data_IF_776312076859
#
_entry.id   IF_776312076859
#
_cell.length_a   1.000
_cell.length_b   1.000
_cell.length_c   1.000
_cell.angle_alpha   90.00
_cell.angle_beta   90.00
_cell.angle_gamma   90.00
#
_symmetry.space_group_name_H-M   'P 1'
#
loop_
_entity.id
_entity.type
_entity.pdbx_description
1 polymer ?
#
# COMPACT_ATOMS: atom_id res chain seq x y z
N UNK A 1 -4.14 -78.21 40.42
CA UNK A 1 -4.10 -77.32 41.13
C UNK A 1 -3.50 -75.93 40.81
N UNK A 2 -3.55 -75.21 39.18
CA UNK A 2 -2.90 -73.95 38.64
C UNK A 2 -4.09 -72.89 38.53
N UNK A 3 -3.63 -72.24 39.03
CA UNK A 3 -4.41 -70.16 39.25
C UNK A 3 -4.24 -69.89 38.12
N UNK A 4 -5.88 -69.53 37.75
CA UNK A 4 -5.82 -69.07 36.44
C UNK A 4 -5.58 -67.06 37.16
N UNK A 5 -4.56 -65.98 37.06
CA UNK A 5 -4.71 -64.95 36.66
C UNK A 5 -5.26 -63.97 35.89
N UNK A 6 -6.39 -63.50 36.10
CA UNK A 6 -7.41 -62.68 34.98
C UNK A 6 -6.44 -60.88 34.93
N UNK A 7 -5.86 -60.46 34.09
CA UNK A 7 -5.39 -59.56 33.60
C UNK A 7 -6.81 -58.63 32.67
N UNK A 8 -7.40 -58.16 33.55
CA UNK A 8 -7.82 -56.49 33.26
C UNK A 8 -7.56 -55.57 32.30
N UNK A 9 -7.16 -55.95 30.92
CA UNK A 9 -7.05 -54.38 30.63
C UNK A 9 -8.28 -52.97 30.84
N UNK A 10 -7.94 -52.44 31.72
CA UNK A 10 -8.59 -50.97 31.41
C UNK A 10 -8.12 -50.38 29.73
N UNK A 11 -8.72 -50.35 29.11
CA UNK A 11 -8.98 -49.40 27.73
C UNK A 11 -9.49 -47.89 28.22
N UNK A 12 -8.58 -46.94 28.75
CA UNK A 12 -8.83 -45.07 28.92
C UNK A 12 -9.29 -45.10 27.65
N UNK A 13 -10.49 -44.80 26.88
CA UNK A 13 -10.49 -44.13 25.82
C UNK A 13 -10.22 -42.36 26.54
N UNK A 14 -9.23 -41.97 26.13
CA UNK A 14 -8.88 -40.58 25.71
C UNK A 14 -9.45 -40.09 24.53
N UNK A 15 -10.84 -39.59 24.84
CA UNK A 15 -11.53 -38.67 23.62
C UNK A 15 -11.19 -37.21 23.58
N UNK A 16 -9.80 -37.73 22.24
CA UNK A 16 -9.49 -36.56 21.91
C UNK A 16 -10.47 -35.45 21.32
N UNK A 17 -11.41 -34.59 22.06
CA UNK A 17 -12.11 -33.49 21.76
C UNK A 17 -11.35 -32.80 20.17
N UNK A 18 -11.49 -33.06 18.99
CA UNK A 18 -11.15 -32.74 17.76
C UNK A 18 -11.80 -31.23 18.45
N UNK A 19 -10.59 -30.34 18.40
CA UNK A 19 -11.68 -28.79 18.16
C UNK A 19 -11.44 -28.55 16.57
N UNK A 20 -12.82 -28.09 16.58
CA UNK A 20 -12.71 -27.80 15.01
C UNK A 20 -12.05 -27.00 14.66
N UNK A 21 -11.50 -26.79 13.19
CA UNK A 21 -10.37 -26.12 12.55
C UNK A 21 -10.77 -24.80 12.67
N UNK A 22 -10.39 -24.06 13.44
CA UNK A 22 -10.53 -22.17 12.71
C UNK A 22 -10.89 -22.57 11.73
N UNK A 23 -11.62 -22.00 10.74
CA UNK A 23 -11.48 -21.68 9.35
C UNK A 23 -10.81 -20.58 9.38
N UNK A 24 -9.72 -20.16 9.10
CA UNK A 24 -8.45 -19.33 8.69
C UNK A 24 -8.83 -18.39 7.67
N UNK A 25 -9.29 -17.36 8.70
CA UNK A 25 -10.15 -16.11 7.73
C UNK A 25 -8.90 -15.41 6.60
N UNK A 26 -8.60 -15.85 5.88
CA UNK A 26 -7.70 -15.55 4.99
C UNK A 26 -8.53 -13.91 4.35
N UNK A 27 -7.76 -13.09 4.70
CA UNK A 27 -8.55 -11.65 3.91
C UNK A 27 -7.63 -11.62 2.49
N UNK A 28 -8.64 -11.12 1.43
CA UNK A 28 -8.59 -11.34 -0.34
C UNK A 28 -7.10 -10.52 -0.20
N UNK A 29 -6.06 -10.89 -0.69
CA UNK A 29 -4.40 -9.87 -0.78
C UNK A 29 -4.99 -9.30 -2.10
N UNK A 30 -4.81 -8.15 -2.14
CA UNK A 30 -4.61 -7.54 -3.18
C UNK A 30 -3.49 -7.11 -4.22
N UNK A 31 -3.11 -7.36 -5.46
CA UNK A 31 -1.29 -6.92 -5.63
C UNK A 31 -1.35 -6.44 -6.92
N UNK A 32 -0.34 -6.06 -7.05
CA UNK A 32 -0.12 -5.44 -8.77
C UNK A 32 1.51 -5.89 -8.85
N UNK A 33 1.56 -6.42 -10.45
CA UNK A 33 3.01 -6.42 -11.28
C UNK A 33 3.72 -4.93 -10.41
N UNK A 34 5.63 -5.50 -10.37
CA UNK A 34 6.23 -4.41 -10.16
C UNK A 34 6.43 -4.26 -11.89
N UNK A 35 6.77 -3.40 -12.64
CA UNK A 35 7.35 -3.01 -13.52
C UNK A 35 8.99 -3.33 -13.98
N UNK A 36 9.10 -3.99 -14.59
CA UNK A 36 10.68 -4.25 -14.98
C UNK A 36 11.21 -5.66 -13.93
N UNK A 37 10.13 -6.51 -13.05
CA UNK A 37 10.60 -7.09 -12.51
C UNK A 37 9.38 -8.29 -12.14
N UNK A 38 9.88 -9.28 -11.80
CA UNK A 38 9.08 -11.15 -11.81
C UNK A 38 8.73 -10.95 -10.57
N UNK A 39 8.51 -9.94 -9.73
CA UNK A 39 7.78 -9.46 -8.81
C UNK A 39 6.30 -8.74 -8.38
N UNK A 40 5.94 -8.97 -7.31
CA UNK A 40 4.51 -8.42 -6.80
C UNK A 40 4.44 -7.78 -5.65
N UNK A 41 3.63 -6.38 -5.42
CA UNK A 41 3.69 -6.21 -3.96
C UNK A 41 2.35 -6.70 -4.16
N UNK A 42 1.31 -6.49 -2.93
CA UNK A 42 0.49 -7.14 -2.27
C UNK A 42 0.23 -6.55 -1.41
N UNK A 43 -0.96 -6.00 -1.07
CA UNK A 43 -2.01 -5.90 0.30
C UNK A 43 -2.98 -6.18 1.22
N UNK A 44 -3.34 -6.65 1.85
CA UNK A 44 -4.24 -6.47 2.51
C UNK A 44 -4.87 -5.75 3.71
N UNK A 45 -5.90 -5.09 3.37
CA UNK A 45 -6.52 -4.16 4.10
C UNK A 45 -7.95 -4.74 5.14
N UNK A 46 -8.56 -4.17 6.40
CA UNK A 46 -9.62 -4.56 7.00
C UNK A 46 -9.50 -3.04 7.74
N UNK A 47 -10.72 -2.69 8.02
CA UNK A 47 -11.53 -1.66 8.97
C UNK A 47 -10.89 -1.91 10.29
N UNK A 48 -10.22 -1.21 10.91
CA UNK A 48 -9.66 -1.01 12.18
C UNK A 48 -10.62 -0.55 13.12
N UNK A 49 -10.39 -1.37 14.25
CA UNK A 49 -11.36 -1.28 15.49
C UNK A 49 -11.66 0.45 16.07
N UNK A 50 -10.38 1.09 15.99
CA UNK A 50 -10.02 2.81 16.02
C UNK A 50 -10.84 3.49 15.18
N UNK A 51 -11.49 3.13 14.69
CA UNK A 51 -12.00 4.11 13.14
C UNK A 51 -12.22 5.08 12.87
N UNK A 52 -12.25 5.88 11.81
CA UNK A 52 -12.46 5.65 10.92
C UNK A 52 -10.98 5.51 10.28
N UNK A 53 -10.05 4.56 10.29
CA UNK A 53 -8.76 3.68 9.74
C UNK A 53 -8.99 2.79 9.02
N UNK A 54 -7.78 2.41 8.56
CA UNK A 54 -7.53 0.93 7.62
C UNK A 54 -6.13 0.37 8.82
N UNK A 55 -6.72 -0.85 9.33
CA UNK A 55 -5.32 -1.90 9.32
C UNK A 55 -5.12 -2.50 7.76
N UNK A 56 -3.55 -2.11 7.56
CA UNK A 56 -3.23 -2.89 6.51
C UNK A 56 -1.84 -3.77 6.63
N UNK A 57 -1.52 -4.90 6.07
CA UNK A 57 -0.15 -5.57 5.98
C UNK A 57 0.20 -5.48 4.89
N UNK A 58 1.45 -5.37 4.18
CA UNK A 58 1.95 -5.70 3.13
C UNK A 58 2.40 -6.82 2.59
N UNK A 59 3.07 -7.27 1.67
CA UNK A 59 3.45 -8.26 1.49
C UNK A 59 4.36 -8.04 -0.12
N UNK A 60 5.28 -9.03 -0.25
CA UNK A 60 5.74 -9.10 -2.00
C UNK A 60 6.24 -10.61 -1.83
N UNK A 61 5.48 -10.72 -3.23
CA UNK A 61 5.64 -12.40 -3.70
C UNK A 61 6.26 -11.84 -4.59
N UNK A 62 7.69 -13.25 -4.49
CA UNK A 62 8.75 -13.23 -5.04
C UNK A 62 8.77 -13.97 -6.26
N UNK A 63 9.76 -14.04 -7.49
CA UNK A 63 9.71 -14.91 -8.40
C UNK A 63 9.80 -16.07 -8.30
N UNK A 64 9.71 -16.75 -7.16
CA UNK A 64 9.22 -17.91 -6.52
C UNK A 64 7.50 -17.97 -6.45
N UNK A 65 7.18 -17.13 -6.45
CA UNK A 65 5.83 -17.27 -6.05
C UNK A 65 5.82 -16.91 -4.33
N UNK A 66 6.53 -17.23 -3.62
CA UNK A 66 7.07 -17.26 -2.29
C UNK A 66 6.03 -15.69 -1.57
N UNK A 67 5.40 -15.57 -0.40
CA UNK A 67 5.12 -14.44 0.08
C UNK A 67 6.14 -14.34 1.11
N UNK A 68 6.72 -12.61 0.88
CA UNK A 68 7.28 -12.39 2.06
C UNK A 68 6.55 -11.28 2.58
N UNK A 69 6.48 -10.83 3.93
CA UNK A 69 6.10 -9.98 4.69
C UNK A 69 6.84 -8.88 4.49
N UNK A 70 6.26 -7.77 4.50
CA UNK A 70 6.89 -6.40 4.41
C UNK A 70 6.71 -5.36 5.36
N UNK A 71 5.12 -5.70 6.57
CA UNK A 71 4.84 -5.37 7.69
C UNK A 71 3.55 -4.91 7.35
N UNK A 72 3.23 -4.53 8.74
CA UNK A 72 1.66 -4.30 9.01
C UNK A 72 1.59 -2.18 9.78
N UNK A 73 0.45 -1.74 9.02
CA UNK A 73 0.54 -0.67 9.86
C UNK A 73 -0.67 -1.10 10.55
N UNK A 74 -1.30 -0.42 11.29
CA UNK A 74 -2.06 -0.69 12.23
C UNK A 74 -2.70 0.57 13.40
N UNK A 75 -4.09 1.11 13.58
CA UNK A 75 -4.51 2.48 14.41
C UNK A 75 -3.94 3.12 14.06
N UNK A 76 -3.12 3.93 12.93
CA UNK A 76 -2.91 5.65 12.82
C UNK A 76 -4.52 6.13 11.89
N UNK A 77 -3.85 7.40 11.92
CA UNK A 77 -5.24 8.31 11.63
C UNK A 77 -5.54 8.36 10.44
N UNK A 78 -5.09 7.38 9.63
CA UNK A 78 -5.10 7.58 8.16
C UNK A 78 -6.18 5.96 7.30
N UNK A 79 -6.91 6.34 6.66
CA UNK A 79 -7.49 5.64 5.32
C UNK A 79 -6.49 5.05 4.35
N UNK A 80 -6.04 3.89 3.99
CA UNK A 80 -5.63 3.54 3.21
C UNK A 80 -5.65 3.53 1.73
N UNK A 81 -5.68 4.03 0.51
CA UNK A 81 -5.46 4.22 -0.64
C UNK A 81 -5.32 3.68 -1.70
N UNK A 82 -4.53 3.19 -1.66
CA UNK A 82 -3.71 1.96 -2.04
C UNK A 82 -1.96 2.27 -2.51
N UNK A 83 -1.63 1.70 -4.23
CA UNK A 83 -0.34 1.98 -4.01
C UNK A 83 -0.11 2.34 -5.55
N UNK A 84 0.94 2.54 -6.26
CA UNK A 84 1.22 2.52 -7.64
C UNK A 84 2.68 2.72 -7.99
N UNK A 85 3.08 2.30 -9.43
CA UNK A 85 4.36 2.22 -9.79
C UNK A 85 4.91 3.37 -10.37
N UNK A 86 6.01 3.78 -10.98
CA UNK A 86 6.88 4.34 -12.00
C UNK A 86 6.78 3.55 -13.38
N UNK A 87 6.79 4.21 -14.37
CA UNK A 87 6.87 3.18 -15.67
C UNK A 87 7.77 2.19 -15.93
N UNK A 88 8.65 2.11 -15.19
CA UNK A 88 9.50 1.08 -14.87
C UNK A 88 9.64 -0.05 -14.15
N UNK A 89 9.35 1.25 -12.91
CA UNK A 89 8.91 0.23 -11.47
C UNK A 89 9.96 0.71 -10.68
N UNK A 90 10.37 1.32 -11.09
CA UNK A 90 12.00 2.55 -10.17
C UNK A 90 11.05 2.99 -8.97
N UNK A 91 10.30 3.42 -9.03
CA UNK A 91 9.73 4.36 -8.03
C UNK A 91 8.23 3.67 -7.83
N UNK A 92 7.61 4.05 -6.49
CA UNK A 92 6.45 3.76 -6.34
C UNK A 92 5.84 4.74 -5.39
N UNK A 93 4.71 5.04 -5.49
CA UNK A 93 3.92 6.00 -4.31
C UNK A 93 2.59 5.18 -3.25
N UNK A 94 2.79 5.28 -2.25
CA UNK A 94 1.96 4.59 -1.47
C UNK A 94 0.60 5.60 -1.00
N UNK A 95 -0.35 5.62 -0.92
CA UNK A 95 -1.44 6.90 -0.14
C UNK A 95 -2.61 6.13 0.92
N UNK A 96 -2.56 7.62 1.58
CA UNK A 96 -3.00 7.61 2.24
C UNK A 96 -4.18 9.06 2.42
N UNK A 97 -4.79 8.82 3.56
CA UNK A 97 -5.83 10.03 3.80
C UNK A 97 -5.65 10.03 5.12
N UNK A 98 -5.87 11.41 5.65
CA UNK A 98 -6.32 11.73 7.16
C UNK A 98 -7.10 12.57 6.86
N UNK A 99 -8.05 12.26 7.97
CA UNK A 99 -9.58 12.97 7.90
C UNK A 99 -9.75 13.54 6.76
N UNK A 100 -10.08 13.04 5.69
CA UNK A 100 -10.30 12.52 4.37
C UNK A 100 -9.55 13.59 3.54
N UNK A 101 -8.21 13.77 3.56
CA UNK A 101 -7.20 14.59 3.20
C UNK A 101 -6.28 13.70 2.78
N UNK A 102 -5.78 13.37 1.28
CA UNK A 102 -4.92 12.70 0.53
C UNK A 102 -3.97 13.02 0.61
N UNK A 103 -3.19 12.19 1.26
CA UNK A 103 -1.63 12.49 0.96
C UNK A 103 -0.40 11.04 0.50
N UNK A 104 0.32 11.07 -0.44
CA UNK A 104 1.35 10.34 -0.94
C UNK A 104 2.84 9.92 -0.23
N UNK A 105 3.48 8.84 -0.13
CA UNK A 105 4.44 9.13 0.17
C UNK A 105 5.14 8.27 -0.90
N UNK A 106 6.22 8.64 -1.31
CA UNK A 106 6.94 8.45 -2.62
C UNK A 106 8.34 7.41 -2.37
N UNK A 107 8.45 6.10 -2.92
CA UNK A 107 9.87 5.35 -2.50
C UNK A 107 10.38 4.96 -3.51
N UNK A 108 11.90 4.27 -3.06
CA UNK A 108 12.29 3.66 -4.22
C UNK A 108 12.08 2.21 -4.22
N UNK A 109 11.28 1.40 -5.27
CA UNK A 109 10.02 0.44 -4.76
C UNK A 109 11.85 -0.88 -4.36
N UNK A 110 12.72 -1.03 -4.58
CA UNK A 110 13.62 -1.85 -4.14
C UNK A 110 14.03 -1.47 -2.58
N UNK A 111 13.96 -0.51 -1.95
CA UNK A 111 13.96 -0.24 -0.74
C UNK A 111 12.90 -0.27 -0.08
N UNK A 112 12.01 -0.47 -0.72
CA UNK A 112 10.39 -0.87 -0.18
C UNK A 112 10.44 -2.11 0.03
N UNK A 113 10.93 -3.24 -1.08
CA UNK A 113 10.49 -4.73 -0.99
C UNK A 113 11.54 -4.92 -0.04
N UNK A 114 12.47 -4.33 0.61
CA UNK A 114 14.20 -4.61 1.40
C UNK A 114 13.75 -4.66 3.15
N UNK A 115 13.16 -3.17 2.72
CA UNK A 115 12.90 -2.58 4.15
C UNK A 115 11.24 -2.47 5.19
N UNK A 116 10.74 -2.85 4.01
CA UNK A 116 9.43 -2.71 4.00
C UNK A 116 8.37 -1.39 4.85
N UNK A 117 7.82 -1.76 5.65
CA UNK A 117 7.10 -0.03 5.68
C UNK A 117 7.70 0.60 6.84
N UNK A 118 9.02 -0.05 6.76
CA UNK A 118 9.87 1.16 7.82
C UNK A 118 11.27 1.84 6.45
N UNK A 119 10.46 1.59 5.40
CA UNK A 119 11.76 2.13 4.15
C UNK A 119 11.19 3.59 4.19
N UNK A 120 12.77 4.72 4.34
CA UNK A 120 12.45 5.87 4.45
C UNK A 120 11.47 6.33 2.95
N UNK A 121 10.74 7.67 3.23
CA UNK A 121 9.84 7.90 2.71
C UNK A 121 10.98 8.53 1.36
N UNK A 122 10.95 8.99 0.41
CA UNK A 122 11.95 10.11 -0.27
C UNK A 122 11.20 11.40 -0.56
N UNK A 123 10.04 11.40 -0.52
CA UNK A 123 8.80 12.70 -0.93
C UNK A 123 8.06 12.29 0.12
N UNK A 124 6.79 13.35 0.61
CA UNK A 124 5.57 13.51 0.87
C UNK A 124 4.51 14.37 -0.02
N UNK A 125 3.78 14.20 -0.87
CA UNK A 125 2.91 15.10 -1.23
C UNK A 125 1.60 15.17 -0.47
N UNK A 126 1.34 15.98 -0.05
CA UNK A 126 -0.17 16.19 0.47
C UNK A 126 -1.17 17.43 0.11
N UNK A 127 -1.66 17.47 -1.21
CA UNK A 127 -2.41 18.78 -1.49
C UNK A 127 -3.99 18.08 -1.34
N UNK A 128 -4.63 19.06 -0.70
CA UNK A 128 -5.80 18.93 -0.38
C UNK A 128 -6.69 18.90 -1.70
N UNK A 129 -6.44 19.47 -2.97
CA UNK A 129 -7.17 20.13 -3.92
C UNK A 129 -6.92 18.55 -5.11
N UNK A 130 -5.81 17.98 -5.31
CA UNK A 130 -4.99 16.54 -5.94
C UNK A 130 -6.34 15.94 -6.44
N UNK A 131 -6.30 15.58 -7.68
CA UNK A 131 -7.29 15.19 -8.28
C UNK A 131 -6.49 13.81 -9.25
N UNK A 132 -5.37 13.79 -10.00
CA UNK A 132 -4.72 12.70 -10.36
C UNK A 132 -3.36 12.82 -10.44
N UNK A 133 -2.68 12.00 -11.01
CA UNK A 133 -1.65 12.24 -11.50
C UNK A 133 -1.36 11.90 -12.83
N UNK A 134 -0.46 12.90 -13.36
CA UNK A 134 -0.93 12.79 -14.56
C UNK A 134 0.52 12.68 -15.70
N UNK A 135 1.77 12.24 -14.58
CA UNK A 135 3.35 12.04 -14.64
C UNK A 135 3.96 11.21 -13.47
N UNK A 136 4.33 10.19 -13.70
CA UNK A 136 5.25 9.24 -13.02
C UNK A 136 6.19 8.54 -13.28
N UNK A 137 7.32 9.17 -13.48
CA UNK A 137 8.17 8.87 -14.81
C UNK A 137 9.76 7.96 -14.05
N UNK A 138 9.88 7.26 -14.64
CA UNK A 138 11.60 6.50 -14.18
C UNK A 138 12.56 7.51 -13.45
N UNK A 139 12.76 8.49 -13.79
CA UNK A 139 13.88 9.71 -13.73
C UNK A 139 13.13 10.78 -12.33
N UNK A 140 12.00 9.95 -11.71
CA UNK A 140 11.87 10.39 -10.56
C UNK A 140 10.83 11.68 -10.35
N UNK A 141 10.45 11.96 -11.69
CA UNK A 141 9.92 13.40 -12.02
C UNK A 141 7.94 12.71 -11.85
N UNK A 142 7.35 13.62 -11.16
CA UNK A 142 5.85 13.65 -10.83
C UNK A 142 5.38 14.94 -11.24
N UNK A 143 4.06 14.80 -11.88
CA UNK A 143 3.12 16.02 -11.97
C UNK A 143 2.36 15.14 -12.28
N UNK A 144 1.14 16.12 -11.42
CA UNK A 144 -0.35 16.24 -10.74
C UNK A 144 -1.29 17.23 -11.24
N UNK A 145 -2.46 16.85 -11.29
CA UNK A 145 -3.55 17.99 -11.92
C UNK A 145 -4.05 18.09 -10.44
N UNK A 146 -4.93 19.14 -10.26
CA UNK A 146 -6.12 20.06 -9.44
C UNK A 146 -7.16 19.93 -9.71
N UNK A 147 -8.27 20.02 -9.09
CA UNK A 147 -9.43 20.51 -9.05
C UNK A 147 -9.59 21.63 -9.10
N UNK A 148 -10.60 21.29 -10.90
CA UNK A 148 -11.22 22.85 -10.74
C UNK A 148 -12.03 23.52 -9.54
N UNK A 149 -11.50 24.96 -9.50
CA UNK A 149 -11.94 26.02 -8.54
C UNK A 149 -10.75 26.27 -7.37
N UNK A 150 -10.28 25.01 -7.56
CA UNK A 150 -9.16 25.97 -5.98
C UNK A 150 -8.28 26.71 -6.93
N UNK A 151 -8.09 27.18 -7.90
CA UNK A 151 -6.75 28.37 -8.70
C UNK A 151 -7.56 29.06 -8.87
N UNK A 152 -8.07 30.81 -8.89
CA UNK A 152 -7.66 31.79 -9.13
C UNK A 152 -6.62 32.76 -9.70
N UNK A 153 -5.55 31.62 -9.22
CA UNK A 153 -4.64 32.42 -10.32
C UNK A 153 -3.24 30.61 -10.60
N UNK A 154 -3.47 29.79 -11.11
CA UNK A 154 -2.82 28.52 -11.39
C UNK A 154 -0.87 29.43 -11.43
N UNK A 155 -0.85 31.33 -11.61
CA UNK A 155 -0.16 31.73 -11.79
C UNK A 155 0.69 31.55 -10.37
N UNK A 156 -0.19 31.61 -9.28
CA UNK A 156 0.17 32.47 -8.07
C UNK A 156 0.94 30.85 -7.16
N UNK A 157 0.90 29.36 -8.01
CA UNK A 157 1.04 28.57 -7.00
C UNK A 157 2.43 28.52 -6.79
N UNK A 158 3.84 28.88 -7.20
CA UNK A 158 5.18 29.05 -6.87
C UNK A 158 5.35 28.19 -8.55
N UNK A 159 7.12 28.51 -8.18
CA UNK A 159 7.47 27.46 -9.43
C UNK A 159 7.76 26.41 -9.65
N UNK A 160 6.75 25.86 -11.21
CA UNK A 160 6.56 24.53 -11.61
C UNK A 160 5.24 24.44 -11.80
N UNK A 161 4.27 25.34 -11.44
CA UNK A 161 2.70 24.59 -11.81
C UNK A 161 2.75 25.57 -13.31
N UNK A 162 1.88 25.10 -13.98
CA UNK A 162 1.21 25.73 -15.52
C UNK A 162 0.20 24.99 -15.71
N UNK A 163 -0.64 25.43 -16.09
CA UNK A 163 -1.80 25.48 -16.62
C UNK A 163 -2.02 24.55 -17.53
N UNK A 164 -2.57 23.23 -17.91
CA UNK A 164 -2.55 22.69 -18.89
C UNK A 164 -4.38 22.37 -19.02
N UNK A 165 -4.79 22.69 -20.92
CA UNK A 165 -6.10 22.02 -21.46
C UNK A 165 -6.37 20.89 -21.40
N UNK A 166 -6.78 20.12 -21.02
CA UNK A 166 -7.42 19.15 -21.47
C UNK A 166 -8.03 19.13 -22.90
N UNK A 167 -7.61 18.78 -23.86
CA UNK A 167 -8.25 18.96 -25.20
C UNK A 167 -9.75 18.19 -25.17
N UNK A 168 -10.03 16.81 -24.26
CA UNK A 168 -11.38 16.48 -24.25
C UNK A 168 -12.04 17.23 -23.96
N UNK A 169 -12.20 17.85 -22.58
CA UNK A 169 -13.03 18.14 -22.03
C UNK A 169 -12.70 19.59 -21.85
N UNK A 170 -11.86 20.29 -22.17
CA UNK A 170 -11.95 21.71 -22.41
C UNK A 170 -12.04 22.73 -21.08
N UNK A 171 -11.43 21.20 -20.05
CA UNK A 171 -11.10 21.69 -18.79
C UNK A 171 -9.43 22.43 -18.45
N UNK A 172 -9.40 23.49 -17.68
CA UNK A 172 -8.32 24.35 -17.02
C UNK A 172 -7.70 23.64 -16.09
N UNK A 173 -6.52 22.58 -16.04
CA UNK A 173 -5.91 22.35 -14.92
C UNK A 173 -5.00 22.93 -14.63
N UNK A 174 -4.36 22.90 -13.12
CA UNK A 174 -3.41 23.32 -12.65
C UNK A 174 -2.58 22.27 -12.15
N UNK A 175 -1.38 21.84 -13.02
CA UNK A 175 -0.82 21.46 -12.97
C UNK A 175 0.65 21.45 -12.13
N UNK A 176 0.89 20.95 -10.95
CA UNK A 176 2.26 21.02 -10.26
C UNK A 176 2.90 20.00 -10.40
N UNK A 177 4.31 20.09 -10.59
CA UNK A 177 5.56 18.89 -10.97
C UNK A 177 6.51 19.37 -9.77
N UNK A 178 7.55 17.99 -9.73
CA UNK A 178 8.41 18.10 -8.27
C UNK A 178 9.28 17.10 -8.77
N UNK A 179 10.46 16.84 -8.55
CA UNK A 179 11.29 15.63 -8.80
C UNK A 179 11.56 15.08 -7.62
N UNK A 180 11.74 14.10 -6.95
CA UNK A 180 11.35 12.86 -6.20
C UNK A 180 12.81 13.14 -5.36
N UNK A 181 13.61 13.29 -6.29
CA UNK A 181 15.22 13.33 -5.56
C UNK A 181 15.84 14.85 -5.68
N UNK A 182 14.98 15.59 -5.92
CA UNK A 182 15.63 17.13 -5.96
C UNK A 182 16.21 17.86 -4.94
N UNK A 183 15.68 17.71 -3.96
CA UNK A 183 15.91 18.07 -2.33
C UNK A 183 16.68 17.14 -1.40
N UNK A 184 17.43 16.60 -1.56
CA UNK A 184 18.59 16.11 -0.86
C UNK A 184 20.10 16.12 -1.32
N UNK A 185 19.85 17.90 -1.05
CA UNK A 185 21.51 18.31 -0.71
C UNK A 185 21.82 18.98 0.28
#
# INVERSE_FOLDING_TARGET
MYKFILVGLLFLSIQANATKPVKKLSLPLVCATIPSIEEQLCYSSTNSSYGPYDDVVFYKIDKYGEEVLLGSQSGGVATFGGFDFSLGGRYMWVSWAEEGHPFFEFYRTNDFLENGIKSKSLEVLGDYYFEQFTQFSENGNVAYSLTEGAFENCKDAGDGARESIDSETSKKNCIKQFNIESDKN
#
